data_IF_619121962113
#
_entry.id   IF_619121962113
#
_cell.length_a   1.000
_cell.length_b   1.000
_cell.length_c   1.000
_cell.angle_alpha   90.00
_cell.angle_beta   90.00
_cell.angle_gamma   90.00
#
_symmetry.space_group_name_H-M   'P 1'
#
loop_
_entity.id
_entity.type
_entity.pdbx_description
1 polymer ?
#
# COMPACT_ATOMS: atom_id res chain seq x y z
N UNK A 1 11.47 11.68 23.22
CA UNK A 1 10.47 12.48 23.47
C UNK A 1 9.59 12.02 22.73
N UNK A 2 7.97 11.34 23.05
CA UNK A 2 6.94 11.40 21.70
C UNK A 2 6.10 12.71 21.48
N UNK A 3 6.58 12.80 20.29
CA UNK A 3 6.05 14.62 19.72
C UNK A 3 4.50 14.25 19.43
N UNK A 4 3.80 15.22 20.14
CA UNK A 4 2.38 14.52 20.70
C UNK A 4 2.09 15.53 18.93
N UNK A 5 0.88 14.92 18.44
CA UNK A 5 -0.10 14.78 17.52
C UNK A 5 -0.64 16.45 18.24
N UNK A 6 -0.71 17.27 16.89
CA UNK A 6 -1.44 18.67 16.82
C UNK A 6 -2.65 17.79 16.68
N UNK A 7 -3.62 19.27 16.88
CA UNK A 7 -5.58 18.89 16.67
C UNK A 7 -5.91 18.50 15.24
N UNK A 8 -5.17 18.71 14.25
CA UNK A 8 -5.77 18.48 13.00
C UNK A 8 -5.31 16.92 12.84
N UNK A 9 -3.88 16.61 12.83
CA UNK A 9 -3.28 15.33 13.01
C UNK A 9 -4.42 14.32 13.80
N UNK A 10 -5.11 15.00 15.04
CA UNK A 10 -5.71 13.76 16.08
C UNK A 10 -7.01 13.73 15.23
N UNK A 11 -7.29 14.77 15.24
CA UNK A 11 -8.60 14.78 14.27
C UNK A 11 -9.39 13.85 12.97
N UNK A 12 -7.87 13.51 12.21
CA UNK A 12 -7.75 12.71 11.31
C UNK A 12 -7.73 11.17 11.89
N UNK A 13 -7.03 10.93 12.67
CA UNK A 13 -6.75 9.50 13.74
C UNK A 13 -7.89 9.36 14.35
N UNK A 14 -8.74 9.81 15.24
CA UNK A 14 -9.94 10.05 15.45
C UNK A 14 -11.05 9.54 14.37
N UNK A 15 -11.18 10.25 13.62
CA UNK A 15 -12.24 9.75 12.38
C UNK A 15 -12.63 8.36 12.33
N UNK A 16 -13.68 8.15 12.48
CA UNK A 16 -14.35 6.79 12.66
C UNK A 16 -15.46 6.76 12.01
N UNK A 17 -15.98 7.83 10.63
CA UNK A 17 -17.13 7.52 10.25
C UNK A 17 -16.85 6.77 8.48
N UNK A 18 -18.18 6.15 8.60
CA UNK A 18 -17.76 5.32 7.04
C UNK A 18 -17.89 6.06 6.25
N UNK A 19 -17.67 7.02 5.87
CA UNK A 19 -17.20 8.15 5.05
C UNK A 19 -15.82 8.64 4.13
N UNK A 20 -15.56 8.48 2.78
CA UNK A 20 -14.13 8.89 2.66
C UNK A 20 -13.48 9.51 3.47
N UNK A 21 -12.38 9.55 3.58
CA UNK A 21 -11.45 10.69 3.91
C UNK A 21 -10.18 11.03 3.29
N UNK A 22 -10.58 12.12 2.81
CA UNK A 22 -8.83 13.10 1.66
C UNK A 22 -8.25 14.01 2.82
N UNK A 23 -7.03 13.53 3.00
CA UNK A 23 -6.04 14.74 3.30
C UNK A 23 -5.17 15.04 2.76
N UNK A 24 -4.50 16.05 2.81
CA UNK A 24 -4.10 16.91 1.81
C UNK A 24 -2.97 17.95 3.07
N UNK A 25 -1.74 16.88 2.44
CA UNK A 25 -0.73 17.09 3.47
C UNK A 25 0.96 17.61 2.72
N UNK A 26 1.65 18.84 3.11
CA UNK A 26 3.00 18.81 2.72
C UNK A 26 3.72 17.87 2.97
N UNK A 27 4.90 17.94 1.96
CA UNK A 27 6.49 16.85 2.24
C UNK A 27 6.65 17.59 3.91
N UNK A 28 7.15 16.40 4.43
CA UNK A 28 7.59 16.98 5.99
C UNK A 28 6.22 16.95 7.17
N UNK A 29 5.06 17.46 6.77
CA UNK A 29 3.64 17.40 7.34
C UNK A 29 3.59 16.37 8.80
N UNK A 30 4.18 14.91 8.60
CA UNK A 30 3.75 13.65 9.51
C UNK A 30 3.32 13.00 8.77
N UNK A 31 2.66 12.57 7.62
CA UNK A 31 1.75 11.87 6.58
C UNK A 31 2.07 10.55 7.60
N UNK A 32 2.85 9.43 7.22
CA UNK A 32 3.30 8.74 7.33
C UNK A 32 2.69 7.90 9.04
N UNK A 33 3.32 9.18 10.04
CA UNK A 33 3.02 8.96 11.44
C UNK A 33 1.23 9.20 11.59
N UNK A 34 0.57 9.85 10.92
CA UNK A 34 -0.86 10.10 11.50
C UNK A 34 -1.30 8.64 10.89
N UNK A 35 -1.24 8.41 9.76
CA UNK A 35 -1.71 6.81 9.46
C UNK A 35 -0.89 5.68 10.16
N UNK A 36 0.26 5.77 10.98
CA UNK A 36 0.40 4.75 12.27
C UNK A 36 -0.20 5.40 13.19
N UNK A 37 -0.64 5.74 13.83
CA UNK A 37 -1.45 5.99 14.66
C UNK A 37 -2.97 6.35 14.66
N UNK A 38 -3.22 6.55 13.10
CA UNK A 38 -4.93 6.22 12.82
C UNK A 38 -4.72 4.37 12.89
N UNK A 39 -3.80 3.66 11.97
CA UNK A 39 -4.12 2.23 12.41
C UNK A 39 -3.84 1.35 14.15
N UNK A 40 -3.16 2.21 14.79
CA UNK A 40 -3.49 2.01 15.98
C UNK A 40 -4.37 2.48 16.57
N UNK A 41 -5.07 3.35 16.34
CA UNK A 41 -6.06 3.89 17.12
C UNK A 41 -7.39 3.16 16.83
N UNK A 42 -7.61 2.66 15.43
CA UNK A 42 -8.63 1.51 15.08
C UNK A 42 -8.52 -0.01 15.71
N UNK A 43 -7.15 0.25 15.79
CA UNK A 43 -6.97 -1.52 16.26
C UNK A 43 -7.28 -1.54 17.73
N UNK A 44 -6.73 -0.77 18.76
CA UNK A 44 -6.72 -0.78 19.88
C UNK A 44 -8.04 0.04 20.87
N UNK A 45 -8.54 1.46 19.83
CA UNK A 45 -9.78 1.68 20.48
C UNK A 45 -10.91 1.11 19.46
N UNK A 46 -10.76 0.65 18.61
CA UNK A 46 -12.32 0.03 17.76
C UNK A 46 -12.55 -1.32 17.49
N UNK A 47 -10.80 -1.82 18.10
CA UNK A 47 -11.31 -3.14 17.94
C UNK A 47 -11.13 -3.56 16.91
N UNK A 48 -10.80 -3.25 15.56
CA UNK A 48 -11.12 -3.19 14.31
C UNK A 48 -9.51 -4.61 14.02
N UNK A 49 -10.38 -5.84 13.35
CA UNK A 49 -9.58 -6.91 12.81
C UNK A 49 -8.40 -6.27 11.91
N UNK A 50 -7.50 -6.94 12.81
CA UNK A 50 -6.08 -6.71 11.28
C UNK A 50 -6.02 -7.26 10.15
N UNK A 51 -6.85 -8.32 10.02
CA UNK A 51 -7.13 -8.83 8.52
C UNK A 51 -8.03 -8.01 7.57
N UNK A 52 -8.80 -7.03 7.87
CA UNK A 52 -9.26 -6.13 7.20
C UNK A 52 -8.38 -4.79 7.06
N UNK A 53 -7.44 -4.69 6.98
CA UNK A 53 -6.48 -3.39 6.75
C UNK A 53 -5.99 -3.95 5.41
N UNK A 54 -6.19 -2.83 4.61
CA UNK A 54 -5.62 -2.81 3.16
C UNK A 54 -4.68 -1.22 3.11
N UNK A 55 -3.50 -1.34 3.20
CA UNK A 55 -2.61 -0.15 2.68
C UNK A 55 -1.99 -0.40 1.58
N UNK A 56 -1.92 0.80 0.75
CA UNK A 56 -1.36 1.27 -0.52
C UNK A 56 -0.18 1.30 -0.20
N UNK A 57 0.84 1.56 -0.62
CA UNK A 57 2.22 2.34 -0.71
C UNK A 57 2.37 2.63 -2.23
N UNK A 58 3.13 3.75 -2.53
CA UNK A 58 3.94 3.27 -3.67
C UNK A 58 5.09 2.50 -4.32
N UNK A 59 5.69 2.13 -3.03
CA UNK A 59 7.02 1.56 -3.41
C UNK A 59 7.26 0.42 -2.19
N UNK A 60 7.67 -0.61 -2.39
CA UNK A 60 8.35 -1.98 -1.79
C UNK A 60 8.66 -1.05 -0.09
N UNK A 61 9.79 -0.51 -0.61
CA UNK A 61 10.49 0.66 0.87
C UNK A 61 9.41 1.01 1.67
N UNK A 62 8.76 1.79 0.79
CA UNK A 62 7.88 2.61 1.95
C UNK A 62 6.23 1.96 3.00
N UNK A 63 6.45 0.33 2.00
CA UNK A 63 5.55 -0.50 2.56
C UNK A 63 6.07 -1.21 4.02
N UNK A 64 7.18 -1.67 3.85
CA UNK A 64 8.32 -2.38 4.57
C UNK A 64 8.41 -1.05 6.01
N UNK A 65 8.97 0.45 5.65
CA UNK A 65 9.15 1.37 6.51
C UNK A 65 7.68 1.09 7.41
N UNK A 66 6.75 1.37 6.76
CA UNK A 66 5.61 1.60 7.74
C UNK A 66 5.21 0.06 8.35
N UNK A 67 5.14 -0.93 7.99
CA UNK A 67 5.41 -2.54 9.00
C UNK A 67 6.25 -2.31 10.26
N UNK A 68 7.49 -1.66 10.06
CA UNK A 68 8.07 -1.58 10.86
C UNK A 68 8.23 -0.26 11.76
N UNK A 69 7.31 0.63 11.66
CA UNK A 69 6.84 1.97 12.43
C UNK A 69 5.26 1.59 12.51
N UNK A 70 4.69 0.71 12.48
CA UNK A 70 3.66 -0.05 13.28
C UNK A 70 3.85 -1.00 14.01
N UNK A 71 4.94 -1.47 13.76
CA UNK A 71 5.31 -2.25 15.13
C UNK A 71 6.16 -1.51 16.40
N UNK A 72 7.35 -0.69 15.83
CA UNK A 72 7.43 0.53 16.53
C UNK A 72 6.41 1.10 17.36
N UNK A 73 5.37 1.00 16.81
CA UNK A 73 4.01 2.09 17.83
C UNK A 73 3.71 0.96 18.48
N UNK A 74 3.56 -0.23 18.77
CA UNK A 74 3.16 -1.43 19.79
C UNK A 74 2.04 -2.20 18.84
N UNK A 75 2.00 -2.25 17.82
CA UNK A 75 1.25 -3.15 17.31
C UNK A 75 1.98 -4.36 17.05
N UNK A 76 1.46 -5.46 17.96
CA UNK A 76 1.66 -6.93 17.67
C UNK A 76 2.49 -7.24 16.19
N UNK A 77 3.51 -7.63 16.15
CA UNK A 77 4.49 -7.91 14.79
C UNK A 77 3.16 -9.31 14.10
N UNK A 78 2.40 -10.02 14.87
CA UNK A 78 1.53 -11.14 14.47
C UNK A 78 0.55 -9.99 13.77
N UNK A 79 0.05 -9.10 14.37
CA UNK A 79 -1.22 -8.44 13.82
C UNK A 79 -0.66 -7.66 12.65
N UNK A 80 0.45 -7.10 12.29
CA UNK A 80 0.91 -6.67 11.51
C UNK A 80 0.82 -7.44 10.18
N UNK A 81 1.57 -8.87 10.38
CA UNK A 81 1.64 -9.67 9.44
C UNK A 81 0.05 -10.42 8.96
N UNK A 82 -1.01 -10.04 9.23
CA UNK A 82 -2.16 -10.29 9.36
C UNK A 82 -3.08 -9.32 8.34
N UNK A 83 -2.55 -8.27 8.59
CA UNK A 83 -2.34 -6.90 7.60
C UNK A 83 -1.92 -6.64 6.28
N UNK A 84 -3.38 -6.40 5.31
CA UNK A 84 -2.23 -6.63 3.27
C UNK A 84 -1.66 -4.84 3.46
N UNK A 85 -0.32 -4.73 3.31
CA UNK A 85 0.75 -3.54 3.65
C UNK A 85 1.36 -4.55 2.18
N UNK A 86 0.84 -3.88 0.90
CA UNK A 86 1.98 -3.62 -0.45
C UNK A 86 2.08 -2.41 -1.20
N UNK A 87 2.31 -2.92 -2.24
CA UNK A 87 2.49 -1.55 -3.65
C UNK A 87 1.32 -1.99 -4.17
N UNK A 88 -0.01 -1.27 -4.95
CA UNK A 88 -0.93 -1.16 -5.92
C UNK A 88 -0.16 -2.88 -6.78
N UNK A 89 0.33 -2.80 -7.35
CA UNK A 89 1.49 -3.51 -8.70
C UNK A 89 1.17 -5.53 -7.95
N UNK A 90 1.89 -5.20 -6.61
CA UNK A 90 1.63 -6.53 -5.56
C UNK A 90 0.68 -7.21 -5.27
N UNK A 91 0.07 -5.86 -5.25
CA UNK A 91 -1.94 -6.25 -4.64
C UNK A 91 -2.69 -6.70 -5.82
N UNK A 92 -2.42 -5.99 -6.78
CA UNK A 92 -3.17 -6.53 -8.09
C UNK A 92 -2.62 -7.83 -8.20
N UNK A 93 -1.25 -8.27 -8.35
CA UNK A 93 -1.00 -9.54 -8.59
C UNK A 93 -1.43 -10.02 -7.81
N UNK A 94 -1.40 -10.23 -6.21
CA UNK A 94 -2.53 -11.20 -5.07
C UNK A 94 -3.48 -11.36 -5.45
N UNK A 95 -4.31 -10.73 -6.37
CA UNK A 95 -5.55 -10.74 -6.86
C UNK A 95 -5.94 -11.94 -7.74
N UNK A 96 -4.85 -11.69 -8.69
CA UNK A 96 -4.86 -12.70 -10.20
C UNK A 96 -4.40 -13.84 -9.18
N UNK A 97 -3.55 -14.33 -8.83
CA UNK A 97 -3.19 -15.57 -8.19
C UNK A 97 -4.59 -16.17 -7.29
N UNK A 98 -5.45 -15.46 -6.37
CA UNK A 98 -6.61 -15.34 -5.55
C UNK A 98 -7.95 -15.91 -6.79
N UNK A 99 -7.87 -15.34 -7.46
CA UNK A 99 -8.71 -15.83 -8.61
C UNK A 99 -8.53 -17.01 -9.51
N UNK A 100 -7.16 -17.82 -9.36
CA UNK A 100 -6.78 -18.93 -10.08
C UNK A 100 -6.43 -18.74 -11.58
N UNK A 101 -5.77 -17.37 -11.67
CA UNK A 101 -5.49 -16.79 -13.37
C UNK A 101 -3.81 -17.54 -12.50
N UNK A 102 -3.87 -19.07 -12.73
CA UNK A 102 -2.25 -20.33 -13.15
C UNK A 102 -1.74 -19.33 -14.07
N UNK A 103 -0.35 -19.15 -14.01
CA UNK A 103 0.30 -19.50 -14.83
C UNK A 103 0.98 -17.97 -15.31
N UNK A 104 0.64 -16.98 -14.75
CA UNK A 104 1.22 -15.25 -14.88
C UNK A 104 2.83 -15.51 -15.33
N UNK A 105 3.72 -15.72 -16.25
CA UNK A 105 5.06 -15.27 -16.29
C UNK A 105 4.89 -13.79 -16.19
N UNK A 106 5.76 -13.20 -14.99
CA UNK A 106 5.68 -11.89 -14.79
C UNK A 106 7.27 -11.43 -15.83
N UNK A 107 6.76 -10.55 -16.64
CA UNK A 107 8.04 -9.78 -17.48
C UNK A 107 8.20 -9.16 -16.52
N UNK A 108 9.64 -9.44 -16.26
CA UNK A 108 10.48 -7.82 -15.53
C UNK A 108 10.89 -6.90 -16.03
N UNK A 109 10.95 -5.56 -15.65
CA UNK A 109 11.57 -4.71 -16.50
C UNK A 109 13.02 -4.85 -17.42
N UNK A 110 12.93 -4.35 -18.80
CA UNK A 110 13.96 -4.75 -19.09
C UNK A 110 13.81 -5.22 -21.00
N UNK A 111 15.05 -5.99 -21.40
CA UNK A 111 15.03 -6.33 -23.01
C UNK A 111 13.88 -7.55 -23.11
N UNK A 112 13.24 -7.99 -22.22
CA UNK A 112 12.35 -9.00 -22.75
C UNK A 112 10.99 -8.67 -22.20
N UNK A 113 10.64 -7.57 -21.84
CA UNK A 113 9.49 -6.85 -21.25
C UNK A 113 9.57 -5.77 -23.27
N UNK A 114 10.46 -5.05 -23.50
CA UNK A 114 10.43 -4.62 -24.50
C UNK A 114 10.10 -5.93 -25.89
N UNK A 115 10.66 -6.39 -25.56
CA UNK A 115 10.65 -7.74 -26.75
C UNK A 115 9.10 -8.22 -26.86
N UNK A 116 8.71 -8.35 -26.08
CA UNK A 116 7.40 -9.28 -25.76
C UNK A 116 6.18 -7.84 -26.18
N UNK A 117 6.51 -6.75 -25.86
CA UNK A 117 5.46 -5.23 -26.59
C UNK A 117 6.08 -5.68 -28.25
N UNK A 118 7.34 -5.64 -28.43
CA UNK A 118 7.22 -5.15 -29.39
C UNK A 118 6.61 -6.41 -30.55
N UNK A 119 6.74 -7.49 -30.00
CA UNK A 119 6.29 -8.99 -30.86
C UNK A 119 4.51 -8.45 -30.72
N UNK A 120 3.96 -8.01 -29.97
CA UNK A 120 2.31 -7.94 -29.49
C UNK A 120 2.16 -6.81 -30.27
N UNK A 121 2.87 -5.38 -30.42
CA UNK A 121 2.28 -4.77 -31.27
C UNK A 121 2.41 -5.16 -32.97
N UNK A 122 3.68 -5.37 -33.43
CA UNK A 122 4.10 -6.23 -34.78
C UNK A 122 2.60 -7.11 -35.43
N UNK A 123 2.04 -8.31 -34.42
CA UNK A 123 1.37 -9.22 -34.51
C UNK A 123 0.09 -8.31 -34.81
N UNK A 124 -0.45 -7.56 -34.10
CA UNK A 124 -1.15 -6.17 -34.28
C UNK A 124 -1.32 -5.28 -35.34
N UNK A 125 -0.27 -4.85 -36.03
CA UNK A 125 -0.07 -4.13 -37.39
C UNK A 125 -0.08 -2.61 -36.79
N UNK A 126 0.20 -2.45 -35.17
CA UNK A 126 0.44 -1.09 -34.42
C UNK A 126 2.10 -0.82 -34.78
N UNK A 127 2.17 0.26 -35.05
CA UNK A 127 3.69 0.64 -35.87
C UNK A 127 4.81 0.83 -34.16
N UNK A 128 5.46 0.74 -34.57
CA UNK A 128 6.68 0.03 -33.72
C UNK A 128 8.08 1.45 -33.59
N UNK A 129 7.11 2.84 -33.55
CA UNK A 129 7.82 3.53 -33.06
C UNK A 129 8.45 4.04 -31.70
N UNK A 130 9.74 4.20 -31.58
CA UNK A 130 10.40 4.65 -30.56
C UNK A 130 10.05 4.07 -29.14
N UNK A 131 10.43 2.47 -28.76
CA UNK A 131 10.39 2.09 -27.40
C UNK A 131 12.17 2.05 -27.28
#
# INVERSE_FOLDING_TARGET
MAIELNEEQKTIVEYANDKFLSVQAGPGSGKTRVIVEKVKYMVKELGINPESFLIITFSIKAADELKDRLIEGEIPASDVQKMQISTIHSFCLKILEDTGTVGLDIIAEGDKQNLFIKKHLKDRGLPINSL
#
